data_IF_689367397642
#
_entry.id   IF_689367397642
#
_cell.length_a   1.000
_cell.length_b   1.000
_cell.length_c   1.000
_cell.angle_alpha   90.00
_cell.angle_beta   90.00
_cell.angle_gamma   90.00
#
_symmetry.space_group_name_H-M   'P 1'
#
loop_
_entity.id
_entity.type
_entity.pdbx_description
1 polymer ?
#
# COMPACT_ATOMS: atom_id res chain seq x y z
N UNK A 1 22.83 10.14 -15.91
CA UNK A 1 21.73 9.43 -15.55
C UNK A 1 20.49 9.51 -16.28
N UNK A 2 20.11 10.92 -16.18
CA UNK A 2 18.28 10.55 -16.38
C UNK A 2 18.31 10.89 -17.88
N UNK A 3 18.86 11.34 -18.71
CA UNK A 3 19.04 10.92 -20.28
C UNK A 3 18.75 9.86 -21.01
N UNK A 4 18.91 8.50 -20.09
CA UNK A 4 18.59 7.46 -20.19
C UNK A 4 18.14 6.49 -19.71
N UNK A 5 17.40 7.34 -18.45
CA UNK A 5 15.99 6.68 -18.15
C UNK A 5 14.98 7.40 -18.30
N UNK A 6 14.07 6.36 -18.10
CA UNK A 6 12.72 5.69 -18.84
C UNK A 6 12.04 6.25 -16.76
N UNK A 7 10.27 6.78 -17.19
CA UNK A 7 9.87 6.99 -15.42
C UNK A 7 8.38 6.21 -15.81
N UNK A 8 7.96 4.97 -15.42
CA UNK A 8 6.64 5.00 -14.95
C UNK A 8 5.73 5.85 -14.14
N UNK A 9 4.81 6.73 -14.36
CA UNK A 9 3.98 6.62 -13.00
C UNK A 9 2.88 6.39 -13.30
N UNK A 10 2.41 5.82 -12.28
CA UNK A 10 1.26 5.51 -11.50
C UNK A 10 0.30 6.45 -10.61
N UNK A 11 -1.07 6.45 -11.27
CA UNK A 11 -1.69 7.84 -10.83
C UNK A 11 -2.87 7.36 -10.70
N UNK A 12 -3.46 8.27 -9.85
CA UNK A 12 -4.93 8.20 -9.58
C UNK A 12 -5.22 10.01 -10.30
N UNK A 13 -6.49 10.20 -10.85
CA UNK A 13 -7.04 11.73 -11.08
C UNK A 13 -8.01 11.92 -9.95
N UNK A 14 -8.10 11.11 -9.09
CA UNK A 14 -9.24 11.36 -8.07
C UNK A 14 -8.46 11.70 -7.03
N UNK A 15 -6.91 11.42 -6.80
CA UNK A 15 -6.39 11.25 -5.65
C UNK A 15 -5.38 12.95 -5.86
N UNK A 16 -5.67 13.53 -4.51
CA UNK A 16 -4.41 14.69 -4.29
C UNK A 16 -3.29 14.96 -4.55
N UNK A 17 -2.62 14.10 -3.74
CA UNK A 17 -1.28 13.88 -4.17
C UNK A 17 -0.87 13.97 -5.24
N UNK A 18 -1.92 13.11 -6.41
CA UNK A 18 -1.64 12.84 -7.96
C UNK A 18 -1.31 14.21 -8.58
N UNK A 19 -2.50 14.99 -8.04
CA UNK A 19 -2.97 16.19 -9.06
C UNK A 19 -1.95 17.67 -8.34
N UNK A 20 -1.21 17.11 -7.08
CA UNK A 20 -0.31 17.97 -6.69
C UNK A 20 1.45 17.71 -7.52
N UNK A 21 1.68 16.32 -7.28
CA UNK A 21 3.19 15.71 -7.74
C UNK A 21 3.18 15.29 -9.14
N UNK A 22 2.53 14.99 -9.77
CA UNK A 22 2.25 14.74 -11.03
C UNK A 22 2.34 15.55 -12.22
N UNK A 23 1.93 17.06 -12.07
CA UNK A 23 2.24 18.17 -12.89
C UNK A 23 3.42 18.65 -12.75
N UNK A 24 4.20 18.32 -11.09
CA UNK A 24 5.02 19.05 -10.42
C UNK A 24 6.50 18.67 -11.16
N UNK A 25 6.31 17.34 -11.08
CA UNK A 25 7.34 16.38 -11.56
C UNK A 25 7.41 16.54 -12.89
N UNK A 26 6.44 16.83 -14.11
CA UNK A 26 6.27 16.90 -15.30
C UNK A 26 6.98 18.23 -16.12
N UNK A 27 6.53 19.12 -15.05
CA UNK A 27 7.66 20.89 -15.32
C UNK A 27 8.79 20.52 -15.12
N UNK A 28 9.19 19.60 -13.67
CA UNK A 28 10.53 19.76 -13.37
C UNK A 28 10.98 18.82 -14.57
N UNK A 29 10.72 17.92 -15.65
CA UNK A 29 10.94 17.29 -16.08
C UNK A 29 11.54 17.60 -17.42
N UNK A 30 10.67 18.74 -18.05
CA UNK A 30 10.90 19.64 -19.21
C UNK A 30 12.05 20.75 -18.65
N UNK A 31 11.93 21.06 -17.50
CA UNK A 31 13.13 22.69 -16.98
C UNK A 31 14.20 21.19 -16.85
N UNK A 32 14.71 20.17 -16.72
CA UNK A 32 15.68 19.38 -16.86
C UNK A 32 16.25 19.61 -18.37
N UNK A 33 15.48 19.62 -19.19
CA UNK A 33 15.49 19.73 -20.70
C UNK A 33 15.34 18.02 -21.23
N UNK A 34 14.79 17.04 -20.61
CA UNK A 34 14.30 15.76 -21.15
C UNK A 34 13.56 15.01 -21.19
N UNK A 35 12.97 14.62 -21.97
CA UNK A 35 12.12 14.21 -23.23
C UNK A 35 10.95 13.45 -22.60
N UNK A 36 9.66 13.80 -22.74
CA UNK A 36 8.63 13.36 -22.32
C UNK A 36 7.97 12.32 -23.04
N UNK A 37 8.83 11.83 -23.92
CA UNK A 37 8.92 10.18 -24.09
C UNK A 37 9.33 9.36 -23.38
N UNK A 38 10.19 9.49 -22.59
CA UNK A 38 10.78 9.06 -21.50
C UNK A 38 9.61 8.75 -20.41
N UNK A 39 8.97 9.21 -20.27
CA UNK A 39 7.52 9.27 -19.19
C UNK A 39 6.41 8.39 -19.59
N UNK A 40 6.22 7.81 -18.82
CA UNK A 40 4.78 6.62 -19.10
C UNK A 40 3.70 6.94 -18.11
N UNK A 41 2.66 7.34 -18.18
CA UNK A 41 1.71 7.77 -17.33
C UNK A 41 0.46 6.47 -17.49
N UNK A 42 0.52 5.69 -16.44
CA UNK A 42 -0.63 4.97 -16.04
C UNK A 42 -1.63 5.30 -14.89
N UNK A 43 -2.84 5.42 -15.42
CA UNK A 43 -4.21 5.59 -14.55
C UNK A 43 -4.77 4.39 -13.96
N UNK A 44 -4.88 4.82 -12.53
CA UNK A 44 -5.31 3.84 -11.24
C UNK A 44 -6.74 3.97 -11.04
N UNK A 45 -7.60 3.22 -11.10
CA UNK A 45 -8.98 2.93 -11.15
C UNK A 45 -9.21 3.54 -9.33
N UNK A 46 -10.24 3.51 -9.04
CA UNK A 46 -10.70 3.84 -7.25
C UNK A 46 -12.07 3.25 -7.09
N UNK A 47 -12.53 2.96 -7.76
CA UNK A 47 -13.84 1.83 -6.94
C UNK A 47 -13.80 0.71 -6.43
N UNK A 48 -14.49 0.37 -6.14
CA UNK A 48 -14.65 -0.82 -4.86
C UNK A 48 -14.46 -2.13 -5.42
N UNK A 49 -14.28 -2.05 -6.37
CA UNK A 49 -13.80 -3.43 -7.19
C UNK A 49 -12.06 -4.01 -7.10
N UNK A 50 -11.95 -2.74 -8.03
CA UNK A 50 -10.83 -2.24 -8.86
C UNK A 50 -10.26 -1.06 -8.50
N UNK A 51 -9.57 -1.25 -7.30
CA UNK A 51 -9.39 -0.56 -6.14
C UNK A 51 -7.22 -0.41 -6.52
N UNK A 52 -6.77 0.96 -7.14
CA UNK A 52 -5.53 0.93 -7.58
C UNK A 52 -5.19 -0.21 -8.86
N UNK A 53 -5.69 -0.27 -9.26
CA UNK A 53 -5.91 -1.44 -10.49
C UNK A 53 -5.53 -0.83 -11.99
N UNK A 54 -5.09 -0.68 -12.71
CA UNK A 54 -4.92 -0.79 -13.93
C UNK A 54 -5.76 -1.05 -15.02
N UNK A 55 -6.03 -0.34 -16.18
CA UNK A 55 -7.30 -1.01 -17.40
C UNK A 55 -6.61 -2.52 -17.86
N UNK A 56 -5.06 -2.84 -17.78
CA UNK A 56 -4.36 -3.66 -18.87
C UNK A 56 -3.76 -4.52 -17.28
N UNK A 57 -3.40 -4.04 -16.14
CA UNK A 57 -3.28 -4.69 -15.02
C UNK A 57 -1.33 -4.35 -15.40
N UNK A 58 -1.06 -3.06 -15.38
CA UNK A 58 0.35 -2.36 -15.80
C UNK A 58 0.79 -2.57 -14.00
N UNK A 59 0.16 -2.50 -13.29
CA UNK A 59 0.19 -2.04 -11.88
C UNK A 59 1.17 -3.70 -11.14
N UNK A 60 0.43 -5.04 -12.02
CA UNK A 60 0.94 -6.08 -11.40
C UNK A 60 2.62 -6.29 -11.29
N UNK A 61 2.90 -7.06 -10.35
CA UNK A 61 4.52 -7.31 -10.23
C UNK A 61 5.24 -5.63 -9.51
N UNK A 62 4.56 -4.51 -9.67
CA UNK A 62 4.93 -3.31 -9.30
C UNK A 62 4.70 -2.95 -7.77
N UNK A 63 4.62 -3.52 -6.94
CA UNK A 63 4.24 -3.20 -5.72
C UNK A 63 3.78 -1.80 -5.39
N UNK A 64 2.66 -1.57 -5.90
CA UNK A 64 1.86 -0.27 -6.58
C UNK A 64 0.78 0.02 -5.29
N UNK A 65 0.94 0.54 -4.25
CA UNK A 65 0.33 0.77 -2.70
C UNK A 65 -0.25 2.34 -2.59
N UNK A 66 0.45 2.97 -2.95
CA UNK A 66 0.18 4.47 -2.92
C UNK A 66 0.37 5.50 -4.35
N UNK A 67 -0.43 6.08 -4.46
CA UNK A 67 -0.74 7.04 -6.18
C UNK A 67 -0.40 8.68 -5.65
N UNK A 68 0.49 9.36 -6.09
CA UNK A 68 1.17 8.89 -7.40
C UNK A 68 2.80 7.79 -6.77
N UNK A 69 2.71 6.70 -7.94
CA UNK A 69 4.28 6.45 -7.57
C UNK A 69 5.27 6.57 -8.81
N UNK A 70 6.26 6.79 -8.77
CA UNK A 70 6.81 7.27 -9.88
C UNK A 70 8.21 6.03 -9.99
N UNK A 71 8.13 5.39 -11.24
CA UNK A 71 9.44 4.20 -11.17
C UNK A 71 10.08 4.60 -12.19
N UNK A 72 11.43 4.95 -11.75
CA UNK A 72 12.37 4.95 -12.29
C UNK A 72 13.37 4.03 -13.22
N UNK A 73 13.42 3.85 -14.64
CA UNK A 73 13.86 2.75 -14.77
C UNK A 73 15.31 2.81 -15.49
N UNK A 74 16.14 1.99 -15.80
CA UNK A 74 17.45 2.17 -16.94
C UNK A 74 17.86 0.61 -17.21
N UNK A 75 17.41 0.33 -19.14
CA UNK A 75 17.03 -0.49 -19.54
C UNK A 75 16.46 -1.52 -19.23
N UNK A 76 15.03 -1.01 -18.78
CA UNK A 76 13.65 -1.56 -18.18
C UNK A 76 13.92 -2.49 -16.86
N UNK A 77 15.14 -2.18 -15.78
CA UNK A 77 15.34 -2.51 -14.31
C UNK A 77 14.81 -1.49 -13.70
N UNK A 78 14.96 -1.45 -12.74
CA UNK A 78 13.96 -0.58 -11.91
C UNK A 78 15.19 0.16 -10.77
N UNK A 79 15.37 1.23 -10.53
CA UNK A 79 16.77 1.61 -10.15
C UNK A 79 16.31 2.57 -9.08
N UNK A 80 15.08 3.32 -8.87
CA UNK A 80 14.59 4.18 -7.82
C UNK A 80 13.06 4.17 -8.15
N UNK A 81 12.32 4.84 -7.01
CA UNK A 81 11.19 5.02 -6.82
C UNK A 81 10.78 6.29 -6.06
N UNK A 82 9.94 7.07 -6.39
CA UNK A 82 9.26 8.01 -5.80
C UNK A 82 7.76 7.31 -5.29
N UNK A 83 7.34 7.47 -3.92
CA UNK A 83 6.09 6.82 -3.60
C UNK A 83 5.02 8.04 -2.55
N UNK A 84 4.11 7.86 -3.49
CA UNK A 84 2.84 9.33 -3.19
C UNK A 84 3.38 10.75 -3.03
N UNK A 85 4.75 10.67 -2.67
CA UNK A 85 5.68 12.11 -2.35
C UNK A 85 6.89 12.33 -2.05
N UNK A 86 7.69 13.18 -2.36
CA UNK A 86 9.18 13.44 -2.24
C UNK A 86 9.40 12.79 -0.62
N UNK A 87 10.59 12.65 -0.49
CA UNK A 87 11.38 12.07 1.01
C UNK A 87 11.48 13.42 1.37
N UNK A 88 12.29 14.09 0.38
CA UNK A 88 13.08 15.41 0.81
C UNK A 88 12.16 16.85 0.04
N UNK A 89 12.02 16.96 -1.02
CA UNK A 89 11.33 17.79 -1.80
C UNK A 89 12.03 17.54 -3.37
N UNK A 90 11.08 17.68 -3.94
CA UNK A 90 11.29 16.74 -5.97
C UNK A 90 12.13 16.72 -6.59
N UNK A 91 13.48 18.63 -6.09
CA UNK A 91 14.21 18.73 -6.38
C UNK A 91 15.64 17.70 -5.85
N UNK A 92 15.62 17.97 -4.56
CA UNK A 92 16.69 17.16 -3.84
C UNK A 92 16.64 15.60 -4.38
N UNK A 93 14.84 14.87 -4.60
CA UNK A 93 14.64 13.41 -5.03
C UNK A 93 15.80 13.30 -5.95
N UNK A 94 15.03 14.03 -6.84
CA UNK A 94 15.49 14.01 -8.34
C UNK A 94 17.07 14.03 -8.59
N UNK A 95 17.78 14.87 -8.11
CA UNK A 95 18.82 14.88 -7.89
C UNK A 95 20.02 14.11 -7.36
N UNK A 96 19.32 13.04 -6.35
CA UNK A 96 19.68 12.20 -5.69
C UNK A 96 19.47 10.68 -6.56
N UNK A 97 18.39 10.94 -7.22
CA UNK A 97 18.27 9.99 -8.19
C UNK A 97 19.26 10.04 -9.38
N UNK A 98 19.69 11.24 -9.47
CA UNK A 98 20.36 11.39 -10.67
C UNK A 98 21.73 10.99 -10.83
N UNK A 99 22.85 11.18 -9.21
CA UNK A 99 23.74 10.89 -8.89
C UNK A 99 23.56 9.60 -8.68
N UNK A 100 22.65 8.78 -8.19
CA UNK A 100 22.48 7.38 -8.19
C UNK A 100 22.20 6.97 -6.38
N UNK A 101 22.37 8.00 -5.79
CA UNK A 101 21.51 7.65 -4.64
C UNK A 101 20.61 8.06 -4.05
N UNK A 102 19.70 7.40 -4.70
CA UNK A 102 17.95 7.49 -4.27
C UNK A 102 17.50 7.52 -2.55
N UNK A 103 17.24 8.34 -2.24
CA UNK A 103 16.36 8.44 -0.85
C UNK A 103 15.59 7.02 -0.95
N UNK A 104 15.84 6.17 0.41
CA UNK A 104 14.15 5.41 0.67
C UNK A 104 13.02 5.73 0.30
N UNK A 105 12.31 4.93 -0.44
CA UNK A 105 10.69 5.66 -0.34
C UNK A 105 10.06 5.51 1.18
N UNK A 106 9.05 6.78 0.87
CA UNK A 106 7.82 6.52 1.90
C UNK A 106 6.87 5.35 1.95
N UNK A 107 6.15 5.15 3.49
CA UNK A 107 6.18 3.73 3.86
C UNK A 107 6.62 2.44 3.71
N UNK A 108 8.12 2.78 3.97
CA UNK A 108 8.86 1.76 4.67
C UNK A 108 8.75 0.65 5.08
N UNK A 109 7.99 0.29 5.83
CA UNK A 109 7.14 -0.96 6.00
C UNK A 109 6.26 -1.89 5.10
N UNK A 110 5.57 -0.68 4.12
CA UNK A 110 4.51 -1.34 3.19
C UNK A 110 5.64 -1.79 2.34
N UNK A 111 6.37 -1.33 1.90
CA UNK A 111 7.20 -1.81 0.89
C UNK A 111 8.13 -3.05 1.05
N UNK A 112 8.30 -2.79 2.53
CA UNK A 112 9.02 -4.32 2.98
C UNK A 112 8.18 -5.45 3.11
N UNK A 113 6.92 -5.46 3.55
CA UNK A 113 5.85 -6.11 3.39
C UNK A 113 5.92 -6.72 1.82
N UNK A 114 5.80 -6.08 1.00
CA UNK A 114 5.42 -6.32 -0.45
C UNK A 114 6.40 -6.83 -0.79
N UNK A 115 7.69 -6.63 -0.53
CA UNK A 115 9.26 -7.24 -1.66
C UNK A 115 8.83 -8.76 -0.82
N UNK A 116 8.34 -9.03 0.41
CA UNK A 116 8.55 -10.07 1.08
C UNK A 116 7.64 -11.29 0.53
N UNK A 117 6.35 -10.64 0.31
CA UNK A 117 5.09 -11.35 -0.52
C UNK A 117 5.34 -12.11 -1.90
N UNK A 118 6.37 -11.35 -2.67
CA UNK A 118 7.10 -11.73 -4.04
C UNK A 118 8.03 -12.31 -3.99
N UNK A 119 8.74 -12.53 -3.00
CA UNK A 119 9.66 -13.53 -2.72
C UNK A 119 10.04 -14.56 -1.68
N UNK A 120 8.98 -14.60 -0.53
CA UNK A 120 9.43 -15.30 0.48
C UNK A 120 7.69 -15.63 0.78
N UNK A 121 7.72 -17.35 0.38
CA UNK A 121 6.19 -18.47 0.90
C UNK A 121 5.71 -17.54 2.60
N UNK A 122 4.53 -17.82 2.27
CA UNK A 122 3.61 -16.91 3.61
C UNK A 122 3.66 -18.29 4.89
N UNK A 123 4.22 -19.11 4.20
CA UNK A 123 4.61 -20.45 5.49
C UNK A 123 5.59 -20.07 5.65
N UNK A 124 6.67 -19.71 5.28
CA UNK A 124 7.79 -19.08 6.01
C UNK A 124 7.35 -17.52 6.77
N UNK A 125 6.73 -16.91 5.93
CA UNK A 125 6.35 -15.11 6.46
C UNK A 125 5.49 -15.35 7.97
N UNK A 126 4.65 -16.82 8.15
CA UNK A 126 3.79 -16.67 9.24
C UNK A 126 4.83 -17.46 10.63
N UNK A 127 5.41 -18.55 10.41
CA UNK A 127 6.71 -19.26 11.12
C UNK A 127 7.67 -18.40 11.46
N UNK A 128 8.08 -16.84 11.04
CA UNK A 128 8.62 -16.12 11.75
C UNK A 128 7.76 -14.74 11.41
N UNK A 129 6.46 -14.35 12.22
CA UNK A 129 6.23 -13.27 12.50
C UNK A 129 6.50 -12.58 13.29
N UNK A 130 6.70 -13.21 14.39
CA UNK A 130 7.32 -12.02 15.40
C UNK A 130 8.74 -11.35 15.29
N UNK A 131 9.46 -12.17 14.02
CA UNK A 131 10.30 -11.37 12.93
C UNK A 131 10.56 -10.26 12.56
N UNK A 132 9.32 -10.32 11.67
CA UNK A 132 8.55 -9.33 10.90
C UNK A 132 7.83 -8.52 11.71
N UNK A 133 7.26 -8.60 13.04
CA UNK A 133 6.69 -7.40 14.05
C UNK A 133 7.82 -6.38 14.35
N UNK A 134 8.65 -7.14 14.79
CA UNK A 134 10.10 -6.88 15.32
C UNK A 134 10.42 -5.51 14.55
N UNK A 135 10.93 -6.07 13.05
CA UNK A 135 11.31 -5.34 12.03
C UNK A 135 10.42 -3.85 11.64
N UNK A 136 8.79 -4.55 11.07
CA UNK A 136 8.13 -3.45 11.67
C UNK A 136 8.03 -2.36 12.22
N UNK A 137 8.04 -2.37 13.52
CA UNK A 137 8.12 -1.50 14.50
C UNK A 137 9.29 -0.16 14.54
N UNK A 138 10.00 -0.32 13.73
CA UNK A 138 11.19 0.52 13.27
C UNK A 138 11.01 1.48 11.99
N UNK A 139 9.56 0.78 11.40
CA UNK A 139 9.75 0.59 9.89
C UNK A 139 8.02 1.73 9.29
N UNK A 140 6.97 1.02 10.01
CA UNK A 140 5.75 1.38 9.87
C UNK A 140 5.27 2.11 11.15
N UNK A 141 4.92 3.69 10.74
CA UNK A 141 4.63 4.74 12.00
C UNK A 141 3.56 5.14 12.01
N UNK A 142 2.38 4.62 10.87
CA UNK A 142 0.93 4.84 11.16
C UNK A 142 0.33 3.62 10.83
N UNK A 143 -0.66 3.45 11.27
CA UNK A 143 -1.49 2.11 11.03
C UNK A 143 -2.37 2.33 9.59
N UNK A 144 -2.52 3.10 9.13
CA UNK A 144 -3.01 3.64 7.63
C UNK A 144 -2.00 3.08 6.20
N UNK A 145 -0.52 2.97 7.16
CA UNK A 145 0.14 2.37 6.02
C UNK A 145 0.05 0.86 5.38
N UNK A 146 0.15 0.37 6.75
CA UNK A 146 -0.60 -1.19 6.43
C UNK A 146 -1.48 -1.24 6.08
N UNK A 147 -2.25 -1.09 6.45
CA UNK A 147 -4.24 -0.70 6.01
C UNK A 147 -4.42 -0.80 4.72
N UNK A 148 -3.38 0.13 4.06
CA UNK A 148 -4.04 0.68 2.57
C UNK A 148 -3.02 -0.49 1.91
N UNK A 149 -2.32 -1.25 2.24
CA UNK A 149 -1.48 -2.12 1.55
C UNK A 149 -2.24 -3.53 1.90
N UNK A 150 -3.33 -3.63 2.64
CA UNK A 150 -4.09 -4.83 2.97
C UNK A 150 -4.80 -5.00 1.76
N UNK A 151 -5.81 -3.74 1.89
CA UNK A 151 -6.70 -3.49 0.89
C UNK A 151 -6.46 -3.69 -0.87
N UNK A 152 -5.16 -2.94 -1.04
CA UNK A 152 -4.38 -3.14 -2.29
C UNK A 152 -4.45 -4.78 -2.55
N UNK A 153 -3.96 -5.28 -1.64
CA UNK A 153 -3.76 -6.54 -1.20
C UNK A 153 -5.38 -7.66 -1.24
N UNK A 154 -6.13 -6.80 -0.99
CA UNK A 154 -7.59 -7.87 -1.12
C UNK A 154 -8.13 -7.37 -2.49
N UNK A 155 -8.16 -6.43 -2.59
CA UNK A 155 -8.66 -5.77 -4.21
C UNK A 155 -8.22 -6.68 -5.60
N UNK A 156 -6.86 -7.09 -5.22
CA UNK A 156 -5.47 -8.09 -6.21
C UNK A 156 -5.53 -9.01 -5.75
N UNK A 157 -6.78 -9.59 -5.16
CA UNK A 157 -7.17 -11.08 -4.68
C UNK A 157 -6.07 -11.90 -4.36
N UNK A 158 -5.35 -11.07 -3.45
CA UNK A 158 -3.84 -11.59 -2.27
C UNK A 158 -4.47 -12.16 -1.01
N UNK A 159 -5.39 -12.29 -1.19
CA UNK A 159 -6.49 -12.10 0.42
C UNK A 159 -5.44 -12.60 1.82
N UNK A 160 -4.93 -13.78 1.49
CA UNK A 160 -3.99 -14.42 2.85
C UNK A 160 -2.91 -13.75 2.84
N UNK A 161 -2.21 -12.93 1.70
CA UNK A 161 -0.81 -11.93 2.12
C UNK A 161 -1.92 -10.29 2.88
N UNK A 162 -2.99 -9.94 2.48
CA UNK A 162 -3.82 -9.06 3.20
C UNK A 162 -4.06 -9.09 4.36
N UNK A 163 -4.49 -10.60 4.62
CA UNK A 163 -4.71 -11.27 6.19
C UNK A 163 -3.53 -11.16 7.12
N UNK A 164 -2.39 -10.94 6.76
CA UNK A 164 -1.16 -11.58 6.99
C UNK A 164 -0.64 -10.04 7.50
N UNK A 165 -0.93 -9.07 6.85
CA UNK A 165 -0.58 -7.52 6.56
C UNK A 165 -1.79 -6.81 7.53
N UNK A 166 -2.96 -7.33 7.66
CA UNK A 166 -3.71 -6.89 8.71
C UNK A 166 -3.45 -7.17 10.14
N UNK A 167 -3.20 -8.68 10.21
CA UNK A 167 -2.89 -9.32 11.36
C UNK A 167 -1.66 -8.01 12.13
N UNK A 168 -0.63 -8.12 11.57
CA UNK A 168 0.43 -7.30 12.08
C UNK A 168 -0.05 -6.11 12.28
N UNK A 169 -0.80 -5.33 11.33
CA UNK A 169 -0.70 -4.15 11.93
C UNK A 169 -1.83 -3.94 13.05
N UNK A 170 -2.52 -4.95 13.47
CA UNK A 170 -3.16 -5.09 14.80
C UNK A 170 -2.31 -5.24 15.63
N UNK A 171 -1.19 -5.94 15.92
CA UNK A 171 0.09 -5.89 16.88
C UNK A 171 0.79 -4.65 16.84
N UNK A 172 0.66 -3.92 15.89
CA UNK A 172 1.48 -2.89 15.90
C UNK A 172 1.28 -1.41 16.52
N UNK A 173 -0.35 -1.45 16.22
CA UNK A 173 -1.31 -0.43 16.70
C UNK A 173 -2.27 -0.75 17.68
N UNK A 174 -2.07 -1.45 18.23
CA UNK A 174 -3.12 -2.11 18.98
C UNK A 174 -4.15 -1.62 19.97
N UNK A 175 -4.41 0.29 20.09
CA UNK A 175 -5.04 0.65 20.38
C UNK A 175 -5.83 1.41 19.30
N UNK A 176 -5.48 1.28 18.09
CA UNK A 176 -6.62 1.81 16.95
C UNK A 176 -7.90 0.73 16.62
N UNK A 177 -8.88 1.75 16.72
CA UNK A 177 -9.95 0.65 16.69
C UNK A 177 -10.30 0.45 14.83
N UNK A 178 -9.54 1.31 14.01
CA UNK A 178 -9.83 0.83 12.68
C UNK A 178 -8.80 -0.02 11.90
N UNK A 179 -7.79 -0.84 12.97
CA UNK A 179 -7.50 -1.76 12.25
C UNK A 179 -7.58 -3.16 12.72
N UNK A 180 -8.56 -2.44 13.86
CA UNK A 180 -9.32 -4.24 13.88
C UNK A 180 -10.77 -4.46 13.09
N UNK A 181 -11.06 -2.73 12.68
CA UNK A 181 -12.16 -3.39 11.67
C UNK A 181 -12.21 -3.40 10.37
N UNK A 182 -10.66 -3.31 9.92
CA UNK A 182 -10.31 -3.57 9.02
C UNK A 182 -9.86 -4.90 8.53
N UNK A 183 -8.85 -5.95 9.62
CA UNK A 183 -9.11 -7.35 9.68
C UNK A 183 -10.33 -7.94 10.28
N UNK A 184 -11.31 -7.35 10.52
CA UNK A 184 -12.65 -7.68 10.74
C UNK A 184 -13.15 -8.04 9.12
N UNK A 185 -13.04 -7.14 8.53
CA UNK A 185 -13.53 -7.06 7.53
C UNK A 185 -12.98 -8.12 6.36
N UNK A 186 -11.62 -8.29 6.11
CA UNK A 186 -10.75 -8.72 5.62
C UNK A 186 -10.97 -10.46 5.76
N UNK A 187 -11.28 -10.92 6.93
CA UNK A 187 -11.38 -11.79 7.53
C UNK A 187 -12.85 -12.71 7.37
N UNK A 188 -14.00 -11.72 7.60
CA UNK A 188 -14.93 -12.19 6.81
C UNK A 188 -15.31 -12.24 5.51
N UNK A 189 -14.78 -11.81 4.55
CA UNK A 189 -14.52 -11.70 2.99
C UNK A 189 -13.89 -13.25 3.00
N UNK A 190 -13.26 -13.40 3.87
CA UNK A 190 -12.56 -14.88 3.40
C UNK A 190 -13.34 -16.14 4.43
N UNK A 191 -14.04 -15.74 4.86
CA UNK A 191 -15.14 -16.70 5.60
C UNK A 191 -14.91 -17.26 6.41
N UNK A 192 -13.95 -16.36 7.35
CA UNK A 192 -13.74 -16.64 8.47
C UNK A 192 -14.85 -15.98 9.71
N UNK A 193 -15.82 -15.76 9.87
CA UNK A 193 -16.78 -14.73 10.58
C UNK A 193 -16.86 -14.98 12.11
N UNK A 194 -16.17 -16.56 12.72
CA UNK A 194 -16.26 -16.09 13.80
C UNK A 194 -14.79 -15.31 14.74
N UNK A 195 -13.96 -15.50 13.28
CA UNK A 195 -12.39 -14.59 13.96
C UNK A 195 -13.19 -12.85 13.76
N UNK A 196 -13.72 -12.78 12.36
CA UNK A 196 -14.14 -11.48 11.96
C UNK A 196 -14.53 -10.89 13.25
N UNK A 197 -15.77 -11.32 13.78
CA UNK A 197 -16.82 -11.03 15.35
C UNK A 197 -15.76 -10.59 16.33
N UNK A 198 -14.97 -11.45 16.32
CA UNK A 198 -13.96 -11.02 17.69
C UNK A 198 -13.25 -9.65 16.91
N UNK A 199 -13.07 -9.71 15.95
CA UNK A 199 -12.24 -8.49 15.53
C UNK A 199 -13.21 -7.07 15.60
N UNK A 200 -14.38 -7.10 15.27
CA UNK A 200 -15.33 -6.53 15.36
C UNK A 200 -15.73 -5.88 17.05
N UNK A 201 -15.69 -6.87 17.80
CA UNK A 201 -15.82 -6.93 19.53
C UNK A 201 -14.66 -5.91 19.80
N UNK A 202 -13.73 -6.39 19.36
CA UNK A 202 -12.58 -5.97 20.18
C UNK A 202 -12.47 -4.56 19.60
N UNK A 203 -13.03 -4.19 18.17
CA UNK A 203 -13.72 -2.36 18.28
C UNK A 203 -13.91 -1.90 18.65
N UNK A 204 -15.61 -2.64 19.60
CA UNK A 204 -16.36 -1.77 20.52
C UNK A 204 -15.68 -1.65 22.04
N UNK A 205 -14.74 -2.32 21.98
CA UNK A 205 -13.72 -2.19 23.35
C UNK A 205 -13.15 -1.19 23.27
N UNK A 206 -12.45 -0.71 22.09
CA UNK A 206 -11.99 0.40 21.83
C UNK A 206 -12.65 1.78 21.45
N UNK A 207 -13.50 1.76 21.15
CA UNK A 207 -14.40 2.73 20.40
C UNK A 207 -16.16 1.91 20.74
N UNK A 208 -16.67 2.02 21.69
CA UNK A 208 -18.11 1.81 21.90
C UNK A 208 -18.91 2.28 21.55
N UNK A 209 -18.90 3.42 20.47
CA UNK A 209 -20.04 4.39 19.80
C UNK A 209 -19.92 3.73 18.51
N UNK A 210 -18.78 2.69 18.06
CA UNK A 210 -18.39 2.34 16.72
C UNK A 210 -19.59 1.76 15.85
N UNK A 211 -20.57 2.51 14.84
CA UNK A 211 -21.49 2.00 14.34
C UNK A 211 -21.43 1.04 13.72
N UNK A 212 -20.21 1.19 12.27
CA UNK A 212 -20.31 -0.22 11.71
C UNK A 212 -19.68 -1.30 12.30
N UNK A 213 -19.15 -1.54 13.75
CA UNK A 213 -18.43 -2.43 14.22
C UNK A 213 -20.32 -3.05 14.85
N UNK A 214 -21.12 -2.56 15.40
CA UNK A 214 -22.36 -2.91 15.74
C UNK A 214 -23.00 -3.77 14.68
N UNK A 215 -22.66 -3.29 13.40
CA UNK A 215 -24.12 -3.54 12.65
C UNK A 215 -23.02 -4.78 12.38
N UNK A 216 -21.98 -4.57 11.45
CA UNK A 216 -21.27 -5.87 11.38
C UNK A 216 -21.36 -7.18 12.50
N UNK A 217 -21.22 -7.07 13.24
CA UNK A 217 -21.68 -7.61 14.98
C UNK A 217 -23.12 -8.44 14.42
N UNK A 218 -23.65 -7.74 14.47
CA UNK A 218 -25.59 -8.91 14.26
C UNK A 218 -25.16 -9.23 13.15
N UNK A 219 -25.25 -8.66 11.60
CA UNK A 219 -24.68 -9.72 10.60
C UNK A 219 -24.00 -10.72 10.71
N UNK A 220 -22.55 -10.91 11.47
CA UNK A 220 -22.27 -12.23 11.82
C UNK A 220 -22.73 -13.05 12.51
N UNK A 221 -23.35 -12.28 13.54
CA UNK A 221 -24.35 -13.80 14.66
C UNK A 221 -25.09 -14.01 13.97
N UNK A 222 -25.99 -13.82 13.03
CA UNK A 222 -26.83 -14.12 12.09
C UNK A 222 -26.29 -15.21 11.22
N UNK A 223 -25.41 -15.25 10.87
CA UNK A 223 -24.86 -15.96 10.17
C UNK A 223 -24.01 -17.39 10.54
N UNK A 224 -23.32 -17.31 12.05
CA UNK A 224 -23.08 -18.13 13.02
C UNK A 224 -24.30 -18.90 14.23
N UNK A 225 -25.75 -18.54 13.88
CA UNK A 225 -26.56 -19.02 14.42
C UNK A 225 -27.14 -20.57 13.95
N UNK A 226 -26.53 -20.97 13.12
CA UNK A 226 -26.83 -22.25 12.37
C UNK A 226 -25.36 -22.97 12.06
#
# INVERSE_FOLDING_TARGET
>A
KLKKTTVDIYLGTWCGDSKKWVPQFIRLWDELGLKRNQLRLVGLYNDESRYKTAPNGEEQGKQIHRVPTFIFKSNNIEYARIVESPKNDLITDIAQIALGFPSKPNYEGANYLFELFDTVSLDTLNKNFNLHYKILRSKAHQSKELNTLGYVLLKSKRIKEALFCFELNTYLFKYDPNVYDSFGEALALNGEHLKALNMYKKVLTLDPENKNAKIQIKALEALTTF
#
